data_IF_011244564147
#
_entry.id   IF_011244564147
#
_cell.length_a   1.000
_cell.length_b   1.000
_cell.length_c   1.000
_cell.angle_alpha   90.00
_cell.angle_beta   90.00
_cell.angle_gamma   90.00
#
_symmetry.space_group_name_H-M   'P 1'
#
loop_
_entity.id
_entity.type
_entity.pdbx_description
1 polymer ?
#
# COMPACT_ATOMS: atom_id res chain seq x y z
N UNK A 1 -20.80 16.15 -1.27
CA UNK A 1 -20.00 15.36 -1.97
C UNK A 1 -20.10 14.48 -3.21
N UNK A 2 -18.56 15.51 -4.02
CA UNK A 2 -18.53 14.88 -5.52
C UNK A 2 -18.33 13.72 -6.06
N UNK A 3 -18.64 13.35 -7.18
CA UNK A 3 -19.36 12.44 -7.44
C UNK A 3 -18.10 11.03 -7.58
N UNK A 4 -16.73 11.37 -7.92
CA UNK A 4 -15.87 10.95 -7.55
C UNK A 4 -15.09 10.42 -6.12
N UNK A 5 -15.28 11.65 -4.86
CA UNK A 5 -15.71 11.56 -4.21
C UNK A 5 -16.61 10.46 -3.35
N UNK A 6 -17.64 10.36 -3.51
CA UNK A 6 -18.13 9.21 -3.18
C UNK A 6 -18.40 8.16 -4.00
N UNK A 7 -17.98 8.06 -5.33
CA UNK A 7 -17.32 6.64 -5.87
C UNK A 7 -16.27 6.09 -4.56
N UNK A 8 -15.38 6.71 -4.66
CA UNK A 8 -14.36 5.80 -3.77
C UNK A 8 -14.00 6.16 -2.52
N UNK A 9 -15.32 6.33 -1.54
CA UNK A 9 -16.17 6.44 -0.56
C UNK A 9 -16.69 4.91 -0.55
N UNK A 10 -17.69 4.61 -1.55
CA UNK A 10 -18.36 3.31 -1.72
C UNK A 10 -17.48 2.01 -2.34
N UNK A 11 -16.20 2.58 -3.15
CA UNK A 11 -15.40 1.58 -3.38
C UNK A 11 -14.49 1.16 -1.99
N UNK A 12 -13.99 1.67 -1.35
CA UNK A 12 -12.96 1.77 0.15
C UNK A 12 -14.24 0.75 1.09
N UNK A 13 -15.56 1.48 1.29
CA UNK A 13 -16.59 0.41 2.25
C UNK A 13 -16.29 -1.24 1.11
N UNK A 14 -16.11 -1.41 0.21
CA UNK A 14 -16.33 -2.49 -0.66
C UNK A 14 -15.02 -3.27 -0.07
N UNK A 15 -14.46 -2.35 -0.03
CA UNK A 15 -12.87 -3.38 0.18
C UNK A 15 -13.17 -4.17 1.61
N UNK A 16 -13.15 -3.17 2.39
CA UNK A 16 -13.26 -3.04 3.60
C UNK A 16 -14.31 -4.82 4.18
N UNK A 17 -15.73 -4.65 3.27
CA UNK A 17 -16.65 -5.59 3.50
C UNK A 17 -16.30 -6.72 2.77
N UNK A 18 -15.43 -6.69 1.45
CA UNK A 18 -14.75 -7.98 1.05
C UNK A 18 -14.11 -8.75 1.96
N UNK A 19 -13.07 -7.71 3.00
CA UNK A 19 -11.82 -8.02 3.74
C UNK A 19 -12.35 -9.26 5.00
N UNK A 20 -13.75 -8.40 5.30
CA UNK A 20 -14.43 -9.04 6.60
C UNK A 20 -15.19 -10.34 6.05
N UNK A 21 -15.59 -10.04 4.50
CA UNK A 21 -16.53 -11.64 4.17
C UNK A 21 -15.79 -12.62 3.70
N UNK A 22 -14.82 -12.42 3.90
CA UNK A 22 -13.57 -13.41 3.05
C UNK A 22 -12.69 -14.42 3.86
N UNK A 23 -13.08 -13.81 4.97
CA UNK A 23 -12.99 -14.88 6.45
C UNK A 23 -13.74 -16.27 6.28
N UNK A 24 -14.83 -16.45 5.74
CA UNK A 24 -15.08 -17.79 5.62
C UNK A 24 -14.72 -18.63 4.12
N UNK A 25 -13.40 -18.11 3.92
CA UNK A 25 -11.93 -18.84 3.20
C UNK A 25 -11.33 -19.45 4.28
N UNK A 26 -11.20 -20.60 4.81
CA UNK A 26 -10.54 -21.26 5.66
C UNK A 26 -9.06 -21.55 5.08
N UNK A 27 -8.94 -21.81 3.70
CA UNK A 27 -7.61 -21.59 3.19
C UNK A 27 -6.82 -20.21 3.06
N UNK A 28 -5.74 -19.92 3.56
CA UNK A 28 -5.14 -18.80 4.03
C UNK A 28 -4.81 -17.99 2.81
N UNK A 29 -4.24 -18.75 2.12
CA UNK A 29 -3.40 -18.45 0.22
C UNK A 29 -4.75 -17.91 -0.32
N UNK A 30 -5.94 -18.79 -0.58
CA UNK A 30 -6.68 -18.82 -1.17
C UNK A 30 -7.55 -17.37 -0.98
N UNK A 31 -7.83 -16.87 0.29
CA UNK A 31 -8.43 -15.93 0.75
C UNK A 31 -7.48 -14.50 0.55
N UNK A 32 -6.25 -14.67 0.65
CA UNK A 32 -5.42 -13.57 0.20
C UNK A 32 -5.55 -13.15 -1.02
N UNK A 33 -5.40 -13.87 -2.08
CA UNK A 33 -5.64 -14.30 -3.57
C UNK A 33 -6.81 -13.43 -3.80
N UNK A 34 -7.98 -13.69 -3.36
CA UNK A 34 -9.51 -13.23 -3.36
C UNK A 34 -9.53 -11.77 -2.83
N UNK A 35 -9.07 -11.54 -2.00
CA UNK A 35 -8.60 -9.93 -1.40
C UNK A 35 -7.67 -8.94 -2.71
N UNK A 36 -6.51 -9.72 -2.97
CA UNK A 36 -5.76 -8.95 -3.69
C UNK A 36 -6.13 -9.08 -5.37
N UNK A 37 -7.05 -9.73 -5.98
CA UNK A 37 -7.90 -9.62 -6.89
C UNK A 37 -9.02 -8.25 -6.92
N UNK A 38 -9.07 -8.02 -5.41
CA UNK A 38 -10.81 -6.87 -5.58
C UNK A 38 -9.89 -5.73 -5.22
N UNK A 39 -8.42 -5.89 -4.94
CA UNK A 39 -7.62 -4.50 -4.78
C UNK A 39 -7.59 -4.67 -6.72
N UNK A 40 -7.02 -5.16 -7.28
CA UNK A 40 -6.69 -5.73 -8.76
C UNK A 40 -8.33 -5.06 -9.85
N UNK A 41 -9.20 -5.33 -9.45
CA UNK A 41 -10.69 -5.33 -9.50
C UNK A 41 -10.59 -3.85 -9.41
N UNK A 42 -10.75 -3.04 -8.22
CA UNK A 42 -11.01 -1.71 -7.89
C UNK A 42 -10.17 -0.68 -8.79
N UNK A 43 -8.58 -0.98 -8.96
CA UNK A 43 -7.95 0.16 -9.74
C UNK A 43 -8.22 -0.31 -11.37
N UNK A 44 -8.51 -1.43 -11.89
CA UNK A 44 -8.65 -1.73 -13.13
C UNK A 44 -10.01 -0.93 -13.10
N UNK A 45 -11.09 -0.74 -12.29
CA UNK A 45 -12.59 0.05 -12.49
C UNK A 45 -12.14 1.25 -12.49
N UNK A 46 -10.75 2.10 -11.69
CA UNK A 46 -10.97 2.94 -11.06
C UNK A 46 -9.74 3.98 -12.68
N UNK A 47 -9.02 3.74 -13.18
CA UNK A 47 -8.11 3.58 -13.85
C UNK A 47 -8.68 2.99 -15.39
N UNK A 48 -8.29 3.81 -16.75
CA UNK A 48 -8.92 2.94 -17.94
C UNK A 48 -7.48 2.61 -18.09
N UNK A 49 -8.34 1.44 -18.95
CA UNK A 49 -6.86 1.11 -19.28
C UNK A 49 -5.28 0.27 -18.57
N UNK A 50 -6.04 0.02 -17.22
CA UNK A 50 -4.96 -0.31 -16.48
C UNK A 50 -4.38 -1.85 -16.00
N UNK A 51 -5.50 -2.45 -16.45
CA UNK A 51 -5.58 -4.25 -16.48
C UNK A 51 -4.62 -5.17 -17.12
N UNK A 52 -3.66 -4.51 -18.01
CA UNK A 52 -2.52 -5.14 -18.66
C UNK A 52 -1.44 -5.23 -17.84
N UNK A 53 -1.35 -4.18 -17.00
CA UNK A 53 -0.11 -3.20 -16.36
C UNK A 53 -0.26 -3.79 -14.66
N UNK A 54 -1.39 -4.33 -14.25
CA UNK A 54 -1.55 -4.74 -12.88
C UNK A 54 -1.44 -6.31 -13.35
N UNK A 55 -0.17 -6.93 -12.52
CA UNK A 55 0.19 -8.07 -12.45
C UNK A 55 0.55 -9.02 -11.19
N UNK A 56 0.80 -10.11 -10.69
CA UNK A 56 1.44 -10.94 -10.04
C UNK A 56 2.08 -11.41 -10.12
N UNK A 57 3.27 -11.73 -8.86
CA UNK A 57 4.52 -12.29 -9.49
C UNK A 57 5.59 -11.82 -9.05
N UNK A 58 6.76 -12.23 -9.96
CA UNK A 58 7.95 -12.09 -9.21
C UNK A 58 8.93 -10.99 -9.73
N UNK A 59 10.00 -10.31 -9.18
CA UNK A 59 10.97 -9.40 -10.05
C UNK A 59 12.07 -10.04 -10.36
N UNK A 60 12.95 -10.30 -11.49
CA UNK A 60 14.12 -10.75 -11.59
C UNK A 60 14.89 -9.85 -11.66
N UNK A 61 16.02 -10.47 -10.34
CA UNK A 61 17.40 -9.33 -9.55
C UNK A 61 18.29 -10.09 -10.29
N UNK A 62 18.48 -10.99 -10.78
CA UNK A 62 19.28 -11.10 -11.84
C UNK A 62 20.23 -12.37 -11.15
N UNK A 63 21.29 -12.96 -11.78
CA UNK A 63 22.06 -14.00 -11.77
C UNK A 63 21.38 -15.12 -11.19
N UNK A 64 19.90 -15.43 -11.70
CA UNK A 64 18.85 -16.54 -11.32
C UNK A 64 18.72 -16.21 -9.73
N UNK A 65 18.43 -15.00 -9.31
CA UNK A 65 17.77 -14.91 -8.38
C UNK A 65 16.32 -14.23 -8.90
N UNK A 66 15.41 -14.50 -7.90
CA UNK A 66 14.16 -13.67 -7.68
C UNK A 66 13.44 -12.50 -6.18
N UNK A 67 13.11 -11.93 -6.80
CA UNK A 67 12.10 -11.41 -5.32
C UNK A 67 11.15 -12.58 -4.86
N UNK A 68 10.72 -12.41 -3.59
CA UNK A 68 9.04 -12.78 -3.41
C UNK A 68 8.28 -12.66 -4.33
N UNK A 69 7.25 -13.41 -3.98
CA UNK A 69 5.69 -13.49 -4.94
C UNK A 69 5.67 -11.81 -4.28
N UNK A 70 5.46 -10.65 -5.11
CA UNK A 70 4.63 -9.52 -4.94
C UNK A 70 3.34 -9.99 -5.36
N UNK A 71 2.34 -9.78 -4.57
CA UNK A 71 0.81 -9.57 -4.37
C UNK A 71 0.43 -8.76 -5.54
N UNK A 72 0.84 -7.79 -5.71
CA UNK A 72 0.69 -7.03 -7.25
C UNK A 72 1.62 -6.13 -7.62
N UNK A 73 2.27 -6.36 -8.80
CA UNK A 73 3.30 -5.43 -9.81
C UNK A 73 2.34 -4.33 -10.48
N UNK A 74 2.97 -3.01 -11.04
CA UNK A 74 2.86 -2.19 -11.53
C UNK A 74 3.74 -2.38 -12.78
N UNK A 75 3.56 -2.74 -13.96
CA UNK A 75 4.61 -2.81 -14.61
C UNK A 75 4.41 -2.12 -15.94
N UNK A 76 5.39 -1.70 -16.89
CA UNK A 76 5.37 -0.71 -17.97
C UNK A 76 4.66 -1.20 -19.08
N UNK A 77 4.14 -0.07 -19.79
CA UNK A 77 3.51 -0.50 -21.07
C UNK A 77 4.35 -1.14 -21.93
N UNK A 78 4.32 -2.45 -22.62
CA UNK A 78 5.10 -3.41 -23.35
C UNK A 78 6.07 -4.16 -22.62
N UNK A 79 6.06 -3.74 -21.45
CA UNK A 79 7.11 -4.93 -20.59
C UNK A 79 7.00 -6.16 -21.32
N UNK A 80 8.26 -6.85 -20.79
CA UNK A 80 9.08 -7.53 -21.27
C UNK A 80 8.46 -9.05 -20.23
N UNK A 81 7.71 -9.95 -20.13
CA UNK A 81 7.51 -11.02 -19.26
C UNK A 81 7.86 -12.15 -19.74
N UNK A 82 7.81 -13.28 -18.62
CA UNK A 82 7.81 -14.43 -18.38
C UNK A 82 6.77 -15.01 -17.91
N UNK A 83 5.60 -15.73 -18.76
CA UNK A 83 4.48 -15.83 -18.17
C UNK A 83 4.51 -17.27 -17.68
N UNK A 84 4.32 -17.57 -16.43
CA UNK A 84 4.01 -18.68 -15.44
C UNK A 84 3.00 -19.70 -15.65
N UNK A 85 1.96 -19.70 -16.14
CA UNK A 85 1.13 -20.29 -16.39
C UNK A 85 -0.23 -20.10 -15.20
N UNK A 86 0.43 -19.75 -14.11
CA UNK A 86 -0.21 -20.22 -13.22
C UNK A 86 -0.62 -19.09 -12.46
N UNK A 87 -2.08 -18.79 -11.67
CA UNK A 87 -2.65 -17.62 -11.59
C UNK A 87 -2.72 -16.36 -11.99
N UNK A 88 -2.24 -16.25 -13.18
CA UNK A 88 -1.62 -14.52 -13.11
C UNK A 88 -0.38 -14.10 -13.25
N UNK A 89 0.65 -15.37 -12.78
CA UNK A 89 1.96 -14.88 -12.12
C UNK A 89 2.86 -15.11 -13.48
N UNK A 90 3.60 -13.73 -13.20
CA UNK A 90 4.85 -13.22 -14.36
C UNK A 90 6.13 -13.38 -14.14
N UNK A 91 7.25 -13.27 -14.26
CA UNK A 91 8.37 -12.52 -14.08
C UNK A 91 8.71 -11.64 -15.06
N UNK A 92 9.00 -10.46 -14.33
CA UNK A 92 9.42 -9.28 -15.31
C UNK A 92 11.25 -8.80 -14.73
N UNK A 93 11.42 -7.76 -15.53
CA UNK A 93 12.78 -7.49 -15.21
C UNK A 93 12.51 -6.03 -14.26
N UNK A 94 13.36 -5.74 -13.44
CA UNK A 94 13.26 -4.06 -12.79
C UNK A 94 13.15 -3.66 -13.33
N UNK A 95 13.85 -3.22 -14.63
CA UNK A 95 13.26 -2.12 -15.34
C UNK A 95 12.04 -1.50 -15.98
N UNK A 96 11.36 -3.23 -15.92
CA UNK A 96 9.98 -3.18 -16.66
C UNK A 96 8.99 -2.76 -15.54
N UNK A 97 9.16 -2.88 -14.05
CA UNK A 97 8.51 -2.75 -13.09
C UNK A 97 8.53 -1.34 -12.62
N UNK A 98 7.41 -0.85 -12.41
CA UNK A 98 6.85 0.44 -12.15
C UNK A 98 6.49 0.41 -10.36
N UNK A 99 5.96 -0.33 -9.43
CA UNK A 99 5.57 -0.16 -8.87
C UNK A 99 5.62 -1.99 -8.07
N UNK A 100 5.91 -2.25 -6.63
CA UNK A 100 4.80 -3.34 -6.12
C UNK A 100 4.77 -2.78 -4.76
N UNK A 101 3.28 -4.12 -4.69
CA UNK A 101 2.08 -3.47 -3.66
C UNK A 101 2.29 -5.14 -2.80
N UNK A 102 2.78 -4.98 -1.31
CA UNK A 102 2.44 -5.88 -0.80
C UNK A 102 1.01 -5.91 0.08
N UNK A 103 0.45 -7.16 0.10
CA UNK A 103 -0.91 -6.57 0.69
C UNK A 103 -1.27 -7.64 1.99
N UNK A 104 -1.80 -7.39 3.06
CA UNK A 104 -1.99 -7.88 4.38
C UNK A 104 -3.31 -7.60 4.87
N UNK A 105 -3.90 -8.70 5.86
CA UNK A 105 -5.00 -8.63 6.58
C UNK A 105 -5.04 -7.76 7.41
N UNK A 106 -3.69 -7.69 8.25
CA UNK A 106 -3.69 -6.58 9.94
C UNK A 106 -1.91 -6.54 9.55
N UNK A 107 -1.68 -5.48 9.70
CA UNK A 107 -0.44 -4.52 9.73
C UNK A 107 0.30 -4.93 11.01
N UNK A 108 1.34 -5.53 10.83
CA UNK A 108 2.23 -5.45 12.02
C UNK A 108 3.43 -5.54 11.55
N UNK A 109 4.44 -4.85 13.06
CA UNK A 109 5.54 -4.66 12.96
C UNK A 109 6.80 -5.29 12.01
N UNK A 110 6.10 -6.84 12.17
CA UNK A 110 7.53 -7.49 11.62
C UNK A 110 6.87 -7.80 10.31
N UNK A 111 6.07 -7.44 9.71
CA UNK A 111 5.57 -7.31 8.04
C UNK A 111 5.88 -6.48 7.59
N UNK A 112 5.88 -5.01 7.97
CA UNK A 112 6.86 -3.89 7.62
C UNK A 112 8.59 -3.83 7.55
N UNK A 113 9.04 -4.65 9.16
CA UNK A 113 10.16 -5.32 8.72
C UNK A 113 10.68 -6.07 7.74
N UNK A 114 10.21 -7.25 7.40
CA UNK A 114 10.07 -8.01 6.08
C UNK A 114 9.84 -7.44 5.16
N UNK A 115 8.48 -6.48 4.86
CA UNK A 115 8.87 -5.81 3.56
C UNK A 115 9.81 -5.19 3.39
N UNK A 116 9.88 -4.28 4.17
CA UNK A 116 11.23 -3.20 3.96
C UNK A 116 12.31 -4.02 4.05
N UNK A 117 13.00 -5.35 3.77
CA UNK A 117 13.85 -5.71 3.65
C UNK A 117 14.19 -6.55 2.36
N UNK A 118 12.85 -6.75 1.84
CA UNK A 118 12.69 -7.36 0.50
C UNK A 118 12.80 -5.79 -0.10
N UNK A 119 12.06 -5.02 -0.16
CA UNK A 119 11.95 -3.73 -0.84
C UNK A 119 13.47 -3.17 -1.05
N UNK A 120 14.35 -3.01 0.36
CA UNK A 120 15.95 -3.38 -0.16
C UNK A 120 16.52 -4.11 -1.23
N UNK A 121 16.05 -5.08 -1.63
CA UNK A 121 16.40 -6.07 -2.54
C UNK A 121 15.93 -5.29 -3.95
N UNK A 122 15.04 -5.30 -3.67
CA UNK A 122 13.88 -4.68 -4.96
C UNK A 122 14.44 -2.92 -5.43
N UNK A 123 15.06 -2.02 -4.81
CA UNK A 123 15.49 -1.29 -4.98
C UNK A 123 16.91 -1.30 -5.27
N UNK A 124 17.91 -2.69 -4.67
CA UNK A 124 18.95 -2.42 -5.37
C UNK A 124 19.02 -2.83 -6.45
N UNK A 125 18.25 -3.48 -7.57
CA UNK A 125 17.99 -4.11 -8.96
C UNK A 125 17.34 -2.75 -9.67
N UNK A 126 16.76 -1.82 -8.99
CA UNK A 126 16.30 -0.67 -9.26
C UNK A 126 15.57 0.22 -8.70
N UNK A 127 15.94 1.60 -8.07
CA UNK A 127 15.61 2.10 -7.23
C UNK A 127 14.17 3.02 -7.59
N UNK A 128 13.80 2.80 -8.71
CA UNK A 128 13.03 3.99 -9.14
C UNK A 128 11.71 2.71 -8.66
N UNK A 129 11.75 1.81 -8.51
CA UNK A 129 10.77 1.18 -8.40
C UNK A 129 9.90 1.58 -7.19
N UNK A 130 8.85 1.58 -6.73
CA UNK A 130 7.88 2.31 -6.12
C UNK A 130 7.18 1.07 -5.46
N UNK A 131 8.05 0.59 -3.88
CA UNK A 131 7.48 0.15 -2.79
C UNK A 131 6.22 0.04 -2.14
N UNK A 132 5.14 -0.63 -1.68
CA UNK A 132 4.08 -0.05 -0.92
C UNK A 132 3.48 -1.38 -0.14
N UNK A 133 3.04 -0.91 0.65
CA UNK A 133 2.17 -1.41 2.07
C UNK A 133 0.77 -1.39 2.18
N UNK A 134 -0.13 -2.06 2.03
CA UNK A 134 -1.63 -2.34 1.71
C UNK A 134 -1.58 -2.61 2.75
N UNK A 135 -2.71 -2.50 3.93
CA UNK A 135 -3.43 -3.44 5.09
C UNK A 135 -4.77 -3.04 5.31
N UNK A 136 -5.75 -3.33 5.65
CA UNK A 136 -7.30 -3.50 6.03
C UNK A 136 -7.25 -3.34 7.65
N UNK A 137 -6.27 -4.16 8.51
CA UNK A 137 -6.84 -3.67 9.70
C UNK A 137 -5.14 -3.31 10.11
N UNK A 138 -4.78 -3.13 11.66
CA UNK A 138 -3.45 -2.80 12.19
C UNK A 138 -3.52 -3.42 13.50
N UNK A 139 -2.71 -3.49 13.94
CA UNK A 139 -2.21 -4.34 15.16
C UNK A 139 -1.35 -3.27 15.96
N UNK A 140 -0.61 -2.01 15.09
CA UNK A 140 -0.33 -1.32 15.51
C UNK A 140 -0.89 -0.20 15.71
N UNK A 141 -0.70 0.65 16.90
CA UNK A 141 -1.71 1.94 16.87
C UNK A 141 -1.11 2.83 15.81
N UNK A 142 -1.89 3.91 15.55
CA UNK A 142 -1.58 5.12 14.35
C UNK A 142 -0.20 5.73 14.76
N UNK A 143 -0.18 6.31 15.61
CA UNK A 143 0.92 7.01 16.62
C UNK A 143 2.39 6.06 16.38
N UNK A 144 2.27 4.95 16.70
CA UNK A 144 3.38 4.02 16.14
C UNK A 144 3.84 3.89 15.06
N UNK A 145 2.93 3.99 13.87
CA UNK A 145 3.10 3.67 12.76
C UNK A 145 3.87 4.73 12.47
N UNK A 146 2.98 6.27 12.44
CA UNK A 146 3.19 7.81 12.19
C UNK A 146 4.65 7.73 12.84
N UNK A 147 5.24 7.87 14.04
CA UNK A 147 6.24 7.90 14.78
C UNK A 147 7.15 6.89 13.99
N UNK A 148 7.36 5.44 13.43
CA UNK A 148 8.12 4.91 12.78
C UNK A 148 8.30 5.60 10.94
N UNK A 149 7.79 6.40 10.63
CA UNK A 149 7.38 7.21 9.64
C UNK A 149 8.29 8.78 9.69
N UNK A 150 8.62 8.85 11.17
CA UNK A 150 9.44 10.44 10.90
C UNK A 150 8.83 11.29 11.42
N UNK A 151 7.32 11.11 12.23
CA UNK A 151 5.95 11.66 13.20
C UNK A 151 6.78 11.81 14.44
N UNK A 152 6.26 12.83 15.03
CA UNK A 152 5.97 13.10 16.40
C UNK A 152 4.55 13.81 16.59
N UNK A 153 3.67 13.14 18.05
CA UNK A 153 2.30 13.35 18.32
C UNK A 153 2.57 14.35 19.68
N UNK A 154 1.93 15.64 19.33
CA UNK A 154 1.64 16.28 20.02
C UNK A 154 0.25 16.12 20.77
N UNK A 155 0.50 15.43 22.09
CA UNK A 155 -0.65 15.72 22.78
C UNK A 155 -1.41 16.28 23.38
N UNK A 156 -1.06 17.89 23.35
CA UNK A 156 -1.83 19.08 23.54
C UNK A 156 -2.52 20.16 22.32
N UNK A 157 -1.95 19.90 21.10
CA UNK A 157 -3.06 19.74 19.80
C UNK A 157 -3.10 18.48 19.24
N UNK A 158 -3.18 17.82 20.10
CA UNK A 158 -3.69 16.47 19.33
C UNK A 158 -3.81 16.25 17.70
N UNK A 159 -2.38 16.53 17.14
CA UNK A 159 -1.63 16.50 16.15
C UNK A 159 -0.63 15.65 15.46
N UNK A 160 0.04 15.81 14.78
CA UNK A 160 1.04 14.83 14.01
C UNK A 160 2.17 16.07 13.52
N UNK A 161 3.43 15.88 14.08
CA UNK A 161 4.19 17.10 13.52
C UNK A 161 5.96 16.30 12.64
N UNK A 162 6.38 17.13 11.48
CA UNK A 162 7.20 16.31 11.55
C UNK A 162 8.26 18.01 11.88
N UNK A 163 9.34 17.26 12.43
CA UNK A 163 10.17 18.76 12.96
C UNK A 163 11.45 18.66 11.52
N UNK A 164 11.30 20.32 10.82
CA UNK A 164 12.33 20.12 9.98
C UNK A 164 13.82 20.18 10.75
N UNK A 165 13.90 20.43 12.42
CA UNK A 165 15.25 20.65 12.94
C UNK A 165 15.70 19.65 13.35
N UNK A 166 15.42 18.75 13.85
CA UNK A 166 15.49 17.61 13.96
C UNK A 166 14.24 16.34 13.53
N UNK A 167 14.32 15.88 12.60
CA UNK A 167 13.90 14.88 12.15
C UNK A 167 14.18 13.24 12.14
N UNK A 168 13.11 12.72 13.25
CA UNK A 168 12.93 11.89 13.52
C UNK A 168 13.00 11.12 12.37
N UNK A 169 14.47 9.79 12.96
CA UNK A 169 14.78 8.60 12.10
C UNK A 169 13.17 7.86 11.43
N UNK A 170 13.58 7.56 10.20
CA UNK A 170 12.63 7.00 9.40
C UNK A 170 13.47 5.38 9.64
N UNK A 171 12.18 4.46 10.14
CA UNK A 171 12.78 2.83 9.82
C UNK A 171 12.41 2.51 8.93
N UNK A 172 11.66 2.67 8.18
CA UNK A 172 11.61 2.23 6.53
C UNK A 172 11.81 2.64 5.22
N UNK A 173 13.10 2.60 5.44
CA UNK A 173 13.67 3.54 4.24
C UNK A 173 13.78 2.54 2.89
N UNK A 174 12.92 1.69 2.40
CA UNK A 174 12.70 0.81 1.28
C UNK A 174 11.41 1.06 1.29
N UNK A 175 10.44 1.54 1.64
CA UNK A 175 8.93 1.39 1.75
C UNK A 175 8.42 2.76 1.53
N UNK A 176 8.32 2.90 0.32
CA UNK A 176 7.78 4.14 -0.48
C UNK A 176 6.14 4.91 0.05
N UNK A 177 5.38 3.70 0.12
CA UNK A 177 4.24 4.07 0.70
C UNK A 177 3.79 3.37 1.43
N UNK A 178 2.46 3.63 2.21
CA UNK A 178 1.75 2.50 3.59
C UNK A 178 0.18 3.11 3.03
N UNK A 179 -0.87 2.12 3.00
CA UNK A 179 -1.89 2.52 2.78
C UNK A 179 -2.63 1.58 3.88
N UNK A 180 -3.41 1.98 4.99
CA UNK A 180 -4.05 1.39 5.83
C UNK A 180 -6.13 1.77 5.83
N UNK A 181 -6.38 0.73 5.57
CA UNK A 181 -7.83 1.31 5.68
C UNK A 181 -8.48 0.83 7.10
N UNK A 182 -7.81 0.53 8.00
CA UNK A 182 -8.63 0.06 9.28
C UNK A 182 -9.43 1.12 9.75
N UNK A 183 -10.26 0.79 9.90
CA UNK A 183 -11.96 1.27 10.23
C UNK A 183 -12.19 1.15 11.76
N UNK A 184 -12.19 2.36 12.44
CA UNK A 184 -12.29 2.36 13.86
C UNK A 184 -14.14 1.60 13.93
N UNK A 185 -14.53 0.98 15.09
CA UNK A 185 -15.70 0.37 15.42
C UNK A 185 -16.62 1.98 15.75
N UNK A 186 -17.88 1.91 15.68
CA UNK A 186 -18.74 2.73 16.26
C UNK A 186 -18.78 2.99 17.57
N UNK A 187 -18.43 1.72 18.27
CA UNK A 187 -18.50 1.95 19.76
C UNK A 187 -17.32 2.06 20.20
N UNK A 188 -16.11 2.62 19.42
CA UNK A 188 -14.88 3.24 20.06
C UNK A 188 -14.86 4.72 19.71
N UNK A 189 -16.12 5.26 18.68
CA UNK A 189 -15.82 6.22 18.28
C UNK A 189 -16.08 7.79 19.66
N UNK A 190 -15.06 7.56 20.38
CA UNK A 190 -15.57 8.57 21.37
C UNK A 190 -15.08 9.89 20.82
N UNK A 191 -15.92 11.23 20.56
CA UNK A 191 -16.18 12.02 20.53
C UNK A 191 -14.82 12.82 20.04
N UNK A 192 -13.96 12.61 20.69
CA UNK A 192 -12.31 12.97 20.45
C UNK A 192 -11.15 12.12 19.40
N UNK A 193 -11.74 10.98 18.98
CA UNK A 193 -11.02 10.14 17.46
C UNK A 193 -11.80 10.35 16.49
N UNK A 194 -13.40 11.11 16.25
CA UNK A 194 -13.74 11.90 15.22
C UNK A 194 -12.59 13.03 14.46
N UNK A 195 -12.27 13.91 15.78
CA UNK A 195 -11.07 14.35 15.14
C UNK A 195 -9.83 14.08 14.52
N UNK A 196 -9.39 12.94 15.21
CA UNK A 196 -8.31 12.09 14.99
C UNK A 196 -8.82 11.00 13.54
N UNK A 197 -9.78 11.13 13.03
CA UNK A 197 -10.04 10.67 11.59
C UNK A 197 -9.57 8.90 11.31
N UNK A 198 -9.88 8.13 12.29
CA UNK A 198 -10.14 6.54 12.03
C UNK A 198 -8.51 6.07 12.44
N UNK A 199 -7.97 4.77 12.46
CA UNK A 199 -7.17 4.03 12.02
C UNK A 199 -6.42 4.32 10.56
N UNK A 200 -7.24 4.79 9.59
CA UNK A 200 -7.13 4.70 8.05
C UNK A 200 -6.13 5.91 8.13
N UNK A 201 -5.26 5.21 7.08
CA UNK A 201 -3.72 6.26 7.06
C UNK A 201 -3.68 5.88 5.67
N UNK A 202 -2.95 7.13 4.66
CA UNK A 202 -1.98 7.18 3.80
C UNK A 202 -0.87 7.70 4.29
N UNK A 203 0.72 7.06 4.14
CA UNK A 203 1.68 7.97 3.73
C UNK A 203 2.43 7.55 2.78
N UNK A 204 3.11 8.61 2.02
CA UNK A 204 3.86 8.08 0.98
C UNK A 204 5.48 9.38 0.31
N UNK A 205 6.33 8.90 0.47
CA UNK A 205 7.07 9.18 0.35
C UNK A 205 7.40 11.04 -0.75
N UNK A 206 8.25 11.31 0.16
CA UNK A 206 8.88 12.29 -1.30
C UNK A 206 10.08 11.49 -2.23
N UNK A 207 9.38 12.33 -3.30
CA UNK A 207 10.78 11.76 -4.45
C UNK A 207 12.21 11.76 -3.94
N UNK A 208 12.86 12.36 -3.04
CA UNK A 208 13.97 12.09 -2.56
C UNK A 208 14.10 11.18 -1.37
N UNK A 209 13.14 10.61 -1.34
CA UNK A 209 12.71 8.96 -0.49
C UNK A 209 13.26 9.42 1.09
N UNK A 210 13.20 10.41 2.16
CA UNK A 210 13.90 10.96 2.92
C UNK A 210 12.73 11.51 4.21
N UNK A 211 11.41 11.68 3.59
CA UNK A 211 10.54 11.55 4.25
C UNK A 211 8.96 11.38 3.56
N UNK A 212 7.96 10.87 4.97
CA UNK A 212 6.69 10.88 4.24
C UNK A 212 6.18 11.98 4.94
N UNK A 213 4.75 11.77 3.68
CA UNK A 213 4.12 12.85 3.75
C UNK A 213 2.37 11.94 3.88
N UNK A 214 1.63 13.07 4.62
CA UNK A 214 0.35 12.17 4.78
C UNK A 214 -0.32 12.34 2.92
N UNK A 215 -1.71 11.39 2.77
CA UNK A 215 -2.20 11.82 1.67
C UNK A 215 -3.40 12.57 1.70
N UNK A 216 -3.48 13.15 0.79
CA UNK A 216 -4.61 14.68 0.64
C UNK A 216 -5.68 14.18 0.32
N UNK A 217 -6.17 12.65 -0.03
CA UNK A 217 -7.58 12.39 -0.27
C UNK A 217 -7.97 11.82 1.08
N UNK A 218 -9.26 12.14 0.97
CA UNK A 218 -10.50 11.14 1.93
C UNK A 218 -11.31 10.12 0.77
N UNK A 219 -11.66 9.24 0.50
CA UNK A 219 -10.90 8.35 1.51
C UNK A 219 -9.97 8.36 1.23
N UNK A 220 -8.96 7.55 1.90
CA UNK A 220 -7.66 7.31 1.88
C UNK A 220 -7.42 6.42 0.63
N UNK A 221 -8.19 5.31 -0.11
CA UNK A 221 -7.84 4.66 -0.85
C UNK A 221 -7.74 5.55 -1.97
N UNK A 222 -8.41 6.44 -2.32
CA UNK A 222 -8.19 7.63 -3.37
C UNK A 222 -6.56 8.05 -4.05
N UNK A 223 -5.71 8.02 -2.48
CA UNK A 223 -4.31 8.29 -2.81
C UNK A 223 -3.39 7.22 -3.45
N UNK A 224 -4.07 5.66 -3.38
CA UNK A 224 -3.31 4.77 -4.36
C UNK A 224 -3.75 4.96 -5.98
N UNK A 225 -5.11 5.04 -6.20
CA UNK A 225 -5.15 5.86 -7.63
C UNK A 225 -4.68 6.46 -8.36
N UNK A 226 -4.22 8.17 -7.33
CA UNK A 226 -3.07 9.61 -7.56
C UNK A 226 -1.99 8.42 -7.58
N UNK A 227 -1.65 7.70 -7.21
CA UNK A 227 -0.07 7.27 -7.39
C UNK A 227 0.15 6.18 -8.85
N UNK A 228 -0.58 5.56 -8.23
CA UNK A 228 -1.01 4.56 -9.92
C UNK A 228 -1.25 5.32 -11.19
N UNK A 229 -1.97 6.72 -11.46
CA UNK A 229 -2.17 7.26 -12.69
C UNK A 229 -0.63 7.99 -12.51
N UNK A 230 -0.44 8.58 -11.57
CA UNK A 230 1.61 9.44 -11.99
C UNK A 230 2.23 8.40 -12.05
N UNK A 231 2.24 6.61 -12.30
CA UNK A 231 3.07 6.59 -12.74
C UNK A 231 2.99 5.44 -14.33
N UNK A 232 1.81 5.66 -14.80
CA UNK A 232 1.51 5.28 -15.79
C UNK A 232 1.45 6.23 -16.63
N UNK A 233 2.08 7.72 -16.73
CA UNK A 233 1.72 8.57 -17.19
C UNK A 233 3.44 9.09 -18.11
#
# INVERSE_FOLDING_TARGET
>A
MEIFEQYHHYSQNLLLAQHEVSEIIKHNLTRGEVREDFIIQYLTKSINNCEQQLKRGFINLGEGEHSGQADILLIKNHAEIVDLGVRGNVIVYPEDCLMVIEVKSTLTGSYLNDFNNEASLIKHSNPHIVCGMFAYKAELEKKTIMKRCGYDYNTEFKTFFCSEDDPLSVFYPYIDFILLLDKLNESELDEDLEIQGGNQLYLNKTTDGEKYFPGTYNPVVRNLVGLVKSLLV
#
